data_IF_081534634308
#
_entry.id   IF_081534634308
#
_cell.length_a   1.000
_cell.length_b   1.000
_cell.length_c   1.000
_cell.angle_alpha   90.00
_cell.angle_beta   90.00
_cell.angle_gamma   90.00
#
_symmetry.space_group_name_H-M   'P 1'
#
loop_
_entity.id
_entity.type
_entity.pdbx_description
1 polymer ?
#
# COMPACT_ATOMS: atom_id res chain seq x y z
N UNK A 1 -34.47 23.41 33.67
CA UNK A 1 -32.81 22.90 34.73
C UNK A 1 -32.22 21.84 32.87
N UNK A 2 -31.44 22.44 32.82
CA UNK A 2 -30.96 21.98 31.67
C UNK A 2 -29.32 20.65 31.91
N UNK A 3 -30.02 19.50 31.45
CA UNK A 3 -28.82 18.62 32.02
C UNK A 3 -28.09 18.83 30.80
N UNK A 4 -26.91 18.90 30.93
CA UNK A 4 -25.37 18.99 30.32
C UNK A 4 -24.79 17.54 30.24
N UNK A 5 -25.00 16.12 29.08
CA UNK A 5 -24.64 14.96 29.22
C UNK A 5 -22.72 15.32 28.73
N UNK A 6 -21.99 15.27 29.18
CA UNK A 6 -20.60 15.13 29.10
C UNK A 6 -20.38 13.34 28.96
N UNK A 7 -20.07 13.27 27.31
CA UNK A 7 -19.09 12.12 27.17
C UNK A 7 -18.16 11.99 27.55
N UNK A 8 -17.72 10.80 28.41
CA UNK A 8 -16.50 10.67 28.82
C UNK A 8 -16.22 8.89 28.38
N UNK A 9 -15.76 8.92 27.30
CA UNK A 9 -14.85 7.68 26.69
C UNK A 9 -13.85 7.12 27.51
N UNK A 10 -13.62 6.43 28.58
CA UNK A 10 -12.65 5.40 28.94
C UNK A 10 -12.03 4.60 28.52
N UNK A 11 -11.17 4.63 27.96
CA UNK A 11 -10.40 3.28 27.22
C UNK A 11 -9.28 2.74 28.19
N UNK A 12 -10.03 1.66 28.79
CA UNK A 12 -9.03 0.69 29.62
C UNK A 12 -7.42 0.29 29.15
N UNK A 13 -6.88 1.14 28.95
CA UNK A 13 -5.01 0.67 28.24
C UNK A 13 -4.94 0.51 29.59
N UNK A 14 -4.34 -0.58 30.24
CA UNK A 14 -2.80 -0.53 31.08
C UNK A 14 -1.34 -0.10 30.33
N UNK A 15 -0.85 1.01 30.83
CA UNK A 15 0.38 1.10 30.34
C UNK A 15 0.68 0.97 31.67
N UNK A 16 2.56 0.62 31.52
CA UNK A 16 3.72 1.14 32.69
C UNK A 16 4.39 1.72 31.47
N UNK A 17 4.84 2.99 32.19
CA UNK A 17 5.52 4.23 31.74
C UNK A 17 6.94 3.74 30.98
N UNK A 18 6.90 4.25 29.96
CA UNK A 18 8.24 4.25 29.51
C UNK A 18 8.19 5.05 28.72
N UNK A 19 8.96 6.31 29.49
CA UNK A 19 9.65 7.66 28.64
C UNK A 19 10.42 7.22 27.67
N UNK A 20 9.76 6.84 26.18
CA UNK A 20 10.34 7.22 24.79
C UNK A 20 9.09 8.14 23.97
N UNK A 21 10.05 9.28 23.93
CA UNK A 21 9.10 10.65 23.27
C UNK A 21 8.27 9.89 22.22
N UNK A 22 7.35 9.85 22.53
CA UNK A 22 6.61 10.21 21.62
C UNK A 22 6.97 11.22 20.18
N UNK A 23 7.50 10.40 19.48
CA UNK A 23 8.33 10.79 18.51
C UNK A 23 6.33 11.37 17.76
N UNK A 24 5.61 12.43 16.97
CA UNK A 24 4.66 12.42 16.54
C UNK A 24 5.48 12.20 15.38
N UNK A 25 4.63 11.22 15.35
CA UNK A 25 4.16 10.43 14.16
C UNK A 25 3.91 11.44 13.00
N UNK A 26 4.35 12.18 12.11
CA UNK A 26 3.53 12.77 11.16
C UNK A 26 2.48 12.45 10.77
N UNK A 27 1.04 12.69 11.24
CA UNK A 27 -0.19 11.62 10.78
C UNK A 27 -0.84 11.75 9.79
N UNK A 28 -0.16 13.02 8.77
CA UNK A 28 -1.28 13.59 7.73
C UNK A 28 -0.71 13.19 6.46
N UNK A 29 0.84 12.94 6.18
CA UNK A 29 1.28 12.14 4.97
C UNK A 29 1.04 11.07 4.93
N UNK A 30 -0.03 10.59 4.05
CA UNK A 30 -0.12 10.08 2.66
C UNK A 30 -1.31 9.39 2.32
N UNK A 31 -2.32 9.47 2.68
CA UNK A 31 -3.11 8.44 2.07
C UNK A 31 -3.48 8.96 0.46
N UNK A 32 -2.70 9.31 0.20
CA UNK A 32 -2.83 9.65 -1.18
C UNK A 32 -1.66 9.77 -2.19
N UNK A 33 -0.88 9.04 -1.00
CA UNK A 33 0.37 8.69 -1.93
C UNK A 33 0.47 7.57 -3.14
N UNK A 34 -0.31 6.70 -2.49
CA UNK A 34 -0.40 5.33 -3.29
C UNK A 34 -1.08 6.11 -4.47
N UNK A 35 -1.87 6.75 -4.62
CA UNK A 35 -2.42 7.34 -5.58
C UNK A 35 -1.32 7.40 -6.72
N UNK A 36 -0.73 8.06 -6.65
CA UNK A 36 1.03 8.37 -6.83
C UNK A 36 1.79 7.25 -7.44
N UNK A 37 2.31 6.76 -6.54
CA UNK A 37 3.48 5.68 -6.46
C UNK A 37 2.84 4.09 -6.63
N UNK A 38 1.34 3.39 -6.81
CA UNK A 38 1.08 2.55 -7.18
C UNK A 38 1.81 1.80 -8.26
N UNK A 39 1.50 2.92 -9.22
CA UNK A 39 1.78 2.29 -10.44
C UNK A 39 3.09 1.84 -11.22
N UNK A 40 3.91 2.75 -10.43
CA UNK A 40 5.72 2.32 -10.17
C UNK A 40 5.50 1.01 -9.61
N UNK A 41 5.40 0.90 -8.41
CA UNK A 41 5.15 -0.38 -6.78
C UNK A 41 5.24 -1.87 -8.31
N UNK A 42 4.08 -1.75 -8.61
CA UNK A 42 3.62 -2.50 -9.28
C UNK A 42 4.02 -3.09 -11.07
N UNK A 43 4.37 -1.86 -11.66
CA UNK A 43 5.75 -2.56 -12.74
C UNK A 43 6.76 -2.57 -12.37
N UNK A 44 6.76 -2.03 -11.30
CA UNK A 44 8.66 -3.04 -11.11
C UNK A 44 8.23 -4.24 -10.80
N UNK A 45 7.68 -4.47 -9.82
CA UNK A 45 7.26 -6.19 -9.38
C UNK A 45 6.63 -6.58 -10.34
N UNK A 46 6.00 -6.49 -11.47
CA UNK A 46 5.35 -7.19 -12.44
C UNK A 46 6.71 -7.56 -13.62
N UNK A 47 8.29 -6.72 -13.07
CA UNK A 47 9.27 -6.72 -14.14
C UNK A 47 9.85 -7.35 -14.17
N UNK A 48 9.93 -7.83 -12.36
CA UNK A 48 10.75 -8.68 -11.52
C UNK A 48 10.48 -10.10 -11.32
N UNK A 49 8.62 -10.29 -11.52
CA UNK A 49 8.48 -11.45 -11.79
C UNK A 49 8.20 -12.08 -13.11
N UNK A 50 7.69 -11.57 -13.86
CA UNK A 50 7.35 -11.75 -15.09
C UNK A 50 7.85 -11.99 -16.29
N UNK A 51 8.76 -12.60 -16.89
CA UNK A 51 9.38 -12.87 -18.49
C UNK A 51 8.73 -11.14 -19.63
N UNK A 52 7.62 -10.83 -19.49
CA UNK A 52 7.01 -10.16 -20.57
C UNK A 52 5.27 -9.59 -20.28
N UNK A 53 5.13 -8.55 -20.69
CA UNK A 53 3.91 -8.44 -20.29
C UNK A 53 2.20 -9.27 -21.20
N UNK A 54 2.74 -10.32 -21.71
CA UNK A 54 1.83 -11.43 -22.40
C UNK A 54 1.58 -12.57 -20.66
N UNK A 55 2.69 -12.28 -20.54
CA UNK A 55 2.67 -13.35 -19.29
C UNK A 55 2.10 -12.93 -18.46
N UNK A 56 1.92 -11.44 -17.86
CA UNK A 56 1.31 -10.81 -16.85
C UNK A 56 -0.16 -10.65 -17.36
N UNK A 57 -0.70 -10.71 -18.84
CA UNK A 57 -2.02 -10.78 -19.36
C UNK A 57 -2.79 -12.09 -18.81
N UNK A 58 -1.84 -13.24 -19.36
CA UNK A 58 -2.12 -14.71 -18.86
C UNK A 58 -2.33 -14.62 -17.70
N UNK A 59 -1.64 -14.77 -16.73
CA UNK A 59 -1.83 -14.50 -15.04
C UNK A 59 -2.98 -13.89 -14.88
N UNK A 60 -3.28 -12.62 -14.65
CA UNK A 60 -4.08 -11.77 -14.73
C UNK A 60 -5.29 -12.36 -15.30
N UNK A 61 -5.43 -12.92 -15.92
CA UNK A 61 -6.72 -13.17 -17.00
C UNK A 61 -7.26 -11.91 -17.80
N UNK A 62 -6.17 -10.81 -17.95
CA UNK A 62 -7.04 -9.54 -18.38
C UNK A 62 -6.02 -9.23 -19.52
N UNK A 63 -6.94 -7.99 -20.18
CA UNK A 63 -5.95 -7.40 -21.83
C UNK A 63 -4.73 -7.17 -21.77
N UNK A 64 -4.44 -7.80 -23.04
CA UNK A 64 -2.82 -7.66 -23.33
C UNK A 64 -2.75 -5.53 -22.69
N UNK A 65 -3.60 -5.14 -23.62
CA UNK A 65 -3.48 -3.75 -23.27
C UNK A 65 -3.56 -3.10 -22.25
N UNK A 66 -4.10 -3.80 -21.04
CA UNK A 66 -4.14 -3.72 -19.44
C UNK A 66 -2.80 -4.20 -18.96
N UNK A 67 -2.21 -5.18 -19.23
CA UNK A 67 -1.01 -5.71 -18.65
C UNK A 67 0.44 -5.08 -19.49
N UNK A 68 0.31 -4.31 -20.74
CA UNK A 68 1.04 -3.32 -21.25
C UNK A 68 0.92 -2.19 -20.29
N UNK A 69 -0.44 -1.40 -20.05
CA UNK A 69 0.01 -0.31 -19.20
C UNK A 69 0.00 -0.21 -17.88
N UNK A 70 0.22 -1.26 -17.17
CA UNK A 70 0.56 -1.49 -16.47
C UNK A 70 1.89 -2.23 -16.08
N UNK A 71 2.69 -2.83 -16.92
CA UNK A 71 3.98 -2.90 -17.60
C UNK A 71 4.87 -1.95 -17.53
N UNK A 72 4.28 -0.50 -18.21
CA UNK A 72 4.78 0.49 -18.49
C UNK A 72 4.23 1.63 -16.98
N UNK A 73 3.90 1.08 -15.71
CA UNK A 73 3.73 2.08 -14.93
C UNK A 73 2.58 3.35 -15.02
N UNK A 74 1.57 2.77 -16.57
CA UNK A 74 0.94 4.15 -16.91
C UNK A 74 -0.63 4.37 -16.37
N UNK A 75 -0.77 2.43 -15.81
CA UNK A 75 -2.18 2.88 -14.99
C UNK A 75 -1.88 1.40 -13.60
N UNK A 76 -2.74 1.67 -12.36
CA UNK A 76 -2.34 0.81 -11.75
C UNK A 76 -3.61 -0.45 -11.41
N UNK A 77 -3.32 -1.60 -10.97
CA UNK A 77 -4.03 -2.57 -10.77
C UNK A 77 -5.14 -1.91 -10.32
N UNK A 78 -6.16 -2.88 -10.46
CA UNK A 78 -7.60 -2.86 -9.54
C UNK A 78 -7.39 -3.65 -8.26
N UNK A 79 -8.03 -2.95 -7.25
CA UNK A 79 -8.02 -4.17 -5.75
C UNK A 79 -7.81 -5.85 -5.87
N UNK A 80 -8.85 -6.18 -6.68
CA UNK A 80 -9.27 -7.75 -6.59
C UNK A 80 -7.53 -8.11 -7.27
N UNK A 81 -6.93 -7.39 -8.45
CA UNK A 81 -5.39 -7.85 -8.85
C UNK A 81 -4.45 -7.91 -7.89
N UNK A 82 -4.68 -7.10 -7.00
CA UNK A 82 -3.19 -6.84 -6.00
C UNK A 82 -3.95 -8.47 -4.98
N UNK A 83 -5.57 -8.05 -4.67
CA UNK A 83 -5.53 -9.19 -4.21
C UNK A 83 -4.95 -11.24 -4.62
N UNK A 84 -5.21 -11.06 -5.63
CA UNK A 84 -4.59 -12.65 -6.90
C UNK A 84 -2.96 -12.16 -7.24
N UNK A 85 -2.28 -11.55 -6.72
CA UNK A 85 -1.05 -11.38 -6.29
C UNK A 85 -0.30 -11.56 -5.03
N UNK A 86 -1.10 -11.28 -4.06
CA UNK A 86 -0.83 -12.02 -2.48
C UNK A 86 -0.96 -12.77 -2.70
N UNK A 87 -2.36 -13.44 -3.25
CA UNK A 87 -2.93 -14.97 -3.12
C UNK A 87 -1.48 -16.25 -3.73
N UNK A 88 -1.22 -15.35 -5.07
CA UNK A 88 -0.72 -16.72 -6.00
C UNK A 88 0.71 -16.73 -5.81
N UNK A 89 1.26 -15.14 -5.31
CA UNK A 89 2.78 -14.93 -5.43
C UNK A 89 3.38 -14.49 -4.31
N UNK A 90 4.20 -16.00 -3.54
CA UNK A 90 4.80 -15.51 -2.81
C UNK A 90 5.67 -14.25 -2.76
N UNK A 91 6.27 -13.24 -2.02
CA UNK A 91 7.58 -12.34 -2.06
C UNK A 91 6.28 -10.56 -2.60
N UNK A 92 5.33 -10.77 -2.79
CA UNK A 92 4.46 -9.65 -3.23
C UNK A 92 4.72 -8.56 -2.51
N UNK A 93 4.04 -9.19 -1.13
CA UNK A 93 3.59 -8.22 -0.02
C UNK A 93 5.33 -7.41 0.46
N UNK A 94 6.16 -8.70 0.70
CA UNK A 94 7.42 -7.77 0.63
C UNK A 94 7.91 -6.90 0.13
N UNK A 95 8.02 -7.04 -1.50
CA UNK A 95 8.02 -6.39 -2.45
C UNK A 95 7.40 -4.56 -2.64
N UNK A 96 6.01 -4.85 -2.14
CA UNK A 96 5.39 -3.97 -1.54
C UNK A 96 5.96 -3.04 -0.82
N UNK A 97 6.18 -3.39 0.59
CA UNK A 97 6.91 -3.20 1.87
C UNK A 97 8.28 -2.69 1.60
N UNK A 98 8.85 -2.93 0.91
CA UNK A 98 10.22 -2.63 0.55
C UNK A 98 9.87 -0.78 -0.47
N UNK A 99 9.18 -1.12 -1.06
CA UNK A 99 9.13 -0.14 -1.92
C UNK A 99 8.60 1.38 -0.92
N UNK A 100 7.21 0.59 -0.11
CA UNK A 100 6.90 2.21 0.40
C UNK A 100 7.57 2.65 1.19
N UNK A 101 8.71 2.09 2.16
CA UNK A 101 9.51 2.47 3.09
C UNK A 101 10.81 3.12 2.18
N UNK A 102 11.23 2.54 1.11
CA UNK A 102 12.38 3.67 0.02
C UNK A 102 11.44 5.00 -0.30
N UNK A 103 10.06 5.03 -0.65
CA UNK A 103 9.43 6.08 -1.11
C UNK A 103 9.42 6.92 0.24
N UNK A 104 9.17 6.82 1.68
CA UNK A 104 9.00 7.05 2.92
C UNK A 104 10.54 7.60 3.45
N UNK A 105 11.22 6.72 2.64
CA UNK A 105 13.08 7.50 3.33
C UNK A 105 13.28 8.25 1.84
N UNK A 106 12.67 8.43 1.44
CA UNK A 106 12.79 9.76 -0.04
C UNK A 106 11.78 10.74 0.19
N UNK A 107 11.04 10.94 1.03
CA UNK A 107 10.42 12.58 1.08
C UNK A 107 10.44 12.81 2.48
N UNK A 108 11.70 12.31 3.55
CA UNK A 108 12.15 12.67 4.69
C UNK A 108 13.24 13.37 4.13
#
# INVERSE_FOLDING_TARGET
>A
MNNHLKLVVSNPCSEPESSAGLASRSKSLDRYRMQVIAAEIWSDWLRAEFRNPEAVAVFFGVRNSSAWNWWNASTRPTADKVMIAVLERPGFMEHLAARVAADQRRAA
#
